data_IF_119455532554
#
_entry.id   IF_119455532554
#
_cell.length_a   1.000
_cell.length_b   1.000
_cell.length_c   1.000
_cell.angle_alpha   90.00
_cell.angle_beta   90.00
_cell.angle_gamma   90.00
#
_symmetry.space_group_name_H-M   'P 1'
#
loop_
_entity.id
_entity.type
_entity.pdbx_description
1 polymer ?
#
# COMPACT_ATOMS: atom_id res chain seq x y z
N UNK A 1 5.70 10.23 -5.78
CA UNK A 1 7.01 9.40 -4.26
C UNK A 1 7.95 9.49 -4.78
N UNK A 2 8.85 9.41 -4.26
CA UNK A 2 10.30 9.16 -4.39
C UNK A 2 10.41 7.52 -4.36
N UNK A 3 10.48 6.92 -3.02
CA UNK A 3 10.46 6.09 -2.65
C UNK A 3 9.85 5.15 -1.78
N UNK A 4 8.51 4.26 -2.46
CA UNK A 4 7.90 3.85 -1.63
C UNK A 4 8.24 2.15 -1.79
N UNK A 5 8.12 1.64 0.00
CA UNK A 5 8.08 -0.01 0.26
C UNK A 5 7.19 -0.68 0.93
N UNK A 6 6.75 -1.38 0.21
CA UNK A 6 5.34 -2.17 0.75
C UNK A 6 5.98 -3.37 0.83
N UNK A 7 5.81 -3.78 2.59
CA UNK A 7 6.04 -4.81 2.89
C UNK A 7 4.47 -6.25 3.05
N UNK A 8 4.29 -7.15 2.93
CA UNK A 8 2.93 -7.80 2.91
C UNK A 8 3.37 -8.67 3.76
N UNK A 9 2.66 -9.51 4.86
CA UNK A 9 3.48 -10.55 5.37
C UNK A 9 1.87 -11.28 6.10
N UNK A 10 2.60 -12.46 6.39
CA UNK A 10 1.35 -13.41 6.86
C UNK A 10 -0.08 -13.66 6.36
N UNK A 11 0.16 -13.89 5.25
CA UNK A 11 -0.59 -14.13 3.70
C UNK A 11 -1.97 -15.29 4.45
N UNK A 12 -3.10 -14.99 4.70
CA UNK A 12 -3.55 -16.39 4.38
C UNK A 12 -4.80 -16.22 3.02
N UNK A 13 -4.31 -17.77 2.22
CA UNK A 13 -4.89 -17.62 0.82
C UNK A 13 -6.04 -18.97 0.52
N UNK A 14 -6.97 -18.67 0.00
CA UNK A 14 -8.24 -19.26 0.02
C UNK A 14 -8.32 -19.43 -1.47
N UNK A 15 -8.72 -20.71 -2.51
CA UNK A 15 -8.58 -21.09 -3.62
C UNK A 15 -9.44 -21.74 -3.86
N UNK A 16 -10.63 -21.47 -4.78
CA UNK A 16 -11.60 -22.01 -5.44
C UNK A 16 -12.05 -21.98 -6.46
N UNK A 17 -11.43 -23.06 -7.72
CA UNK A 17 -11.25 -23.27 -9.17
C UNK A 17 -9.70 -22.31 -9.83
N UNK A 18 -10.79 -21.21 -10.32
CA UNK A 18 -9.90 -20.22 -10.60
C UNK A 18 -10.05 -18.45 -10.25
N UNK A 19 -10.64 -18.56 -9.06
CA UNK A 19 -10.35 -17.42 -7.76
C UNK A 19 -9.96 -18.54 -6.92
N UNK A 20 -9.25 -17.02 -6.14
CA UNK A 20 -8.55 -16.92 -5.22
C UNK A 20 -9.04 -15.24 -3.72
N UNK A 21 -8.48 -16.24 -2.92
CA UNK A 21 -8.60 -14.82 -1.72
C UNK A 21 -7.25 -14.86 -1.39
N UNK A 22 -6.89 -13.67 -0.92
CA UNK A 22 -5.44 -13.55 -0.48
C UNK A 22 -5.81 -12.53 0.86
N UNK A 23 -5.70 -12.61 2.07
CA UNK A 23 -5.78 -11.67 2.95
C UNK A 23 -4.30 -11.55 3.70
N UNK A 24 -3.86 -10.43 4.12
CA UNK A 24 -2.80 -10.08 4.67
C UNK A 24 -2.48 -9.19 5.37
N UNK A 25 -1.36 -8.72 6.48
CA UNK A 25 -1.42 -7.79 7.06
C UNK A 25 -0.02 -6.73 6.27
N UNK A 26 -0.27 -5.22 6.00
CA UNK A 26 0.67 -4.29 5.30
C UNK A 26 1.20 -3.69 6.21
N UNK A 27 2.67 -3.20 6.07
CA UNK A 27 3.34 -2.17 6.45
C UNK A 27 4.30 -1.45 4.97
N UNK A 28 3.62 -0.45 4.36
CA UNK A 28 3.59 0.61 3.82
C UNK A 28 4.37 2.04 3.74
N UNK A 29 5.62 2.20 3.57
CA UNK A 29 6.81 3.02 3.68
C UNK A 29 6.67 4.19 2.54
N UNK A 30 6.55 5.44 2.72
CA UNK A 30 6.81 6.57 1.98
C UNK A 30 8.19 7.31 2.10
N UNK A 31 8.18 7.76 1.25
CA UNK A 31 9.52 9.34 1.48
C UNK A 31 9.28 9.76 -0.10
N UNK A 32 9.73 11.20 0.77
CA UNK A 32 9.69 12.10 -0.46
C UNK A 32 10.95 13.59 0.23
N UNK A 33 11.85 13.35 -0.37
CA UNK A 33 13.06 14.43 0.02
C UNK A 33 11.91 16.24 0.01
N UNK A 34 11.35 16.49 -1.15
CA UNK A 34 10.73 18.00 -1.58
C UNK A 34 9.90 18.17 -0.29
N UNK A 35 9.47 17.09 -0.09
CA UNK A 35 8.98 18.10 1.96
C UNK A 35 9.06 18.21 2.94
N UNK A 36 10.64 18.36 3.03
CA UNK A 36 11.79 18.82 4.31
C UNK A 36 12.19 17.49 4.37
N UNK A 37 13.22 18.07 5.93
CA UNK A 37 13.61 17.44 6.64
C UNK A 37 13.16 16.75 7.81
N UNK A 38 13.45 15.35 7.91
CA UNK A 38 12.36 14.73 9.54
C UNK A 38 11.57 13.79 8.91
N UNK A 39 11.27 12.48 9.82
CA UNK A 39 10.65 11.50 9.59
C UNK A 39 9.00 11.97 9.96
N UNK A 40 8.82 12.97 10.21
CA UNK A 40 7.53 13.68 10.60
C UNK A 40 6.84 14.27 9.54
N UNK A 41 8.12 14.89 9.05
CA UNK A 41 7.62 15.68 7.53
C UNK A 41 7.88 14.97 5.98
N UNK A 42 8.62 14.39 5.96
CA UNK A 42 9.19 13.31 4.73
C UNK A 42 9.17 11.98 4.60
N UNK A 43 8.47 11.82 5.46
CA UNK A 43 8.23 9.90 5.78
C UNK A 43 6.89 10.15 6.21
N UNK A 44 5.85 8.79 5.63
CA UNK A 44 4.60 8.25 5.94
C UNK A 44 4.88 6.83 6.06
N UNK A 45 4.45 6.03 7.47
CA UNK A 45 3.90 5.02 7.26
C UNK A 45 2.96 4.17 7.54
N UNK A 46 2.11 3.71 6.44
CA UNK A 46 0.94 3.15 7.03
C UNK A 46 1.22 1.52 7.52
N UNK A 47 0.07 1.35 8.79
CA UNK A 47 0.12 -0.17 8.89
C UNK A 47 -1.67 -0.63 8.60
N UNK A 48 -1.40 -1.60 8.03
CA UNK A 48 -3.18 -1.94 7.39
C UNK A 48 -3.30 -3.74 7.52
N UNK A 49 -4.36 -4.08 6.83
CA UNK A 49 -4.76 -5.08 6.69
C UNK A 49 -5.80 -5.19 5.14
N UNK A 50 -4.73 -6.16 4.50
CA UNK A 50 -5.77 -5.83 2.59
C UNK A 50 -6.27 -6.93 2.05
N UNK A 51 -6.75 -7.30 1.41
CA UNK A 51 -7.64 -7.99 0.67
C UNK A 51 -7.00 -7.95 -0.81
N UNK A 52 -6.60 -9.15 -1.48
CA UNK A 52 -6.66 -9.16 -2.74
C UNK A 52 -7.91 -10.30 -3.42
N UNK A 53 -8.67 -10.26 -4.05
CA UNK A 53 -9.14 -11.22 -4.93
C UNK A 53 -8.52 -11.52 -6.53
N UNK A 54 -8.64 -13.01 -6.85
CA UNK A 54 -7.91 -12.72 -7.76
C UNK A 54 -8.82 -13.91 -8.60
N UNK A 55 -8.37 -13.67 -10.16
CA UNK A 55 -8.48 -14.63 -11.07
C UNK A 55 -7.76 -14.87 -11.71
N UNK A 56 -7.28 -16.43 -12.10
CA UNK A 56 -6.69 -17.27 -13.32
C UNK A 56 -7.11 -17.02 -14.41
N UNK A 57 -6.42 -16.50 -15.63
CA UNK A 57 -6.72 -16.54 -16.65
C UNK A 57 -5.79 -16.97 -17.33
N UNK A 58 -5.78 -17.46 -18.72
CA UNK A 58 -4.87 -17.87 -19.72
C UNK A 58 -3.73 -19.11 -18.44
N UNK A 59 -4.38 -20.17 -17.49
CA UNK A 59 -3.25 -20.53 -15.97
C UNK A 59 -2.10 -19.63 -15.67
N UNK A 60 -2.69 -18.27 -15.30
CA UNK A 60 -1.76 -17.39 -14.41
C UNK A 60 -2.74 -16.67 -13.79
N UNK A 61 -2.34 -16.38 -12.49
CA UNK A 61 -3.69 -15.24 -11.47
C UNK A 61 -3.07 -14.28 -11.79
N UNK A 62 -4.17 -13.11 -11.33
CA UNK A 62 -4.20 -12.01 -11.81
C UNK A 62 -5.03 -11.54 -10.57
N UNK A 63 -4.51 -10.01 -9.93
CA UNK A 63 -5.12 -9.30 -9.05
C UNK A 63 -6.11 -8.82 -9.45
N UNK A 64 -7.61 -8.99 -9.41
CA UNK A 64 -8.79 -8.33 -10.13
C UNK A 64 -9.47 -7.30 -9.64
N UNK A 65 -9.17 -7.40 -7.87
CA UNK A 65 -9.88 -6.70 -6.65
C UNK A 65 -8.29 -6.48 -5.62
N UNK A 66 -8.63 -4.95 -5.19
CA UNK A 66 -7.92 -5.12 -4.14
C UNK A 66 -8.71 -3.63 -2.84
N UNK A 67 -8.66 -4.52 -1.85
CA UNK A 67 -9.14 -3.53 -0.76
C UNK A 67 -8.40 -3.42 0.32
N UNK A 68 -7.67 -2.02 0.67
CA UNK A 68 -6.93 -1.72 2.17
C UNK A 68 -7.78 -1.29 3.33
N UNK A 69 -8.06 -1.93 4.33
CA UNK A 69 -7.86 -1.12 5.74
C UNK A 69 -6.55 -0.63 6.54
N UNK A 70 -7.05 0.58 6.72
CA UNK A 70 -5.36 1.16 7.30
C UNK A 70 -5.89 1.28 8.63
N UNK A 71 -5.21 1.11 9.39
CA UNK A 71 -4.96 0.35 11.06
C UNK A 71 -4.70 1.27 11.97
N UNK A 72 -3.42 1.57 11.39
CA UNK A 72 -2.70 3.08 11.73
C UNK A 72 -1.58 3.35 11.23
N UNK A 73 -0.93 5.01 11.30
CA UNK A 73 0.17 5.49 10.39
C UNK A 73 0.54 6.52 11.63
N UNK A 74 1.85 6.51 10.78
CA UNK A 74 3.15 7.36 11.69
C UNK A 74 3.51 8.10 10.46
N UNK A 75 4.51 9.66 10.84
CA UNK A 75 5.26 10.21 10.15
C UNK A 75 3.74 10.89 9.67
N UNK A 76 4.26 11.54 8.15
CA UNK A 76 3.79 12.68 8.01
C UNK A 76 2.48 12.31 7.26
N UNK A 77 1.00 11.93 7.72
CA UNK A 77 -0.44 11.38 7.31
C UNK A 77 -1.10 12.56 6.01
N UNK A 78 -0.30 13.67 5.79
CA UNK A 78 -0.99 14.66 4.85
C UNK A 78 0.22 14.61 3.47
N UNK A 79 1.06 13.46 3.51
CA UNK A 79 2.04 13.63 2.66
C UNK A 79 1.47 13.62 1.25
N UNK A 80 0.58 12.98 1.09
CA UNK A 80 0.08 13.51 -0.33
C UNK A 80 -0.60 14.70 -0.87
N UNK A 81 -1.08 15.28 -0.13
CA UNK A 81 -1.76 16.77 0.25
C UNK A 81 -0.66 17.08 -0.02
N UNK A 82 0.24 17.23 0.62
CA UNK A 82 1.57 18.31 0.98
C UNK A 82 2.10 18.30 -0.58
N UNK A 83 2.13 17.16 -0.86
CA UNK A 83 3.06 16.91 -2.89
C UNK A 83 2.12 17.53 -3.56
N UNK A 84 1.31 17.34 -3.35
CA UNK A 84 0.20 17.95 -4.63
C UNK A 84 0.03 19.67 -4.24
N UNK A 85 0.44 20.13 -3.40
CA UNK A 85 0.54 21.34 -2.89
C UNK A 85 1.68 22.22 -3.91
N UNK A 86 2.49 21.24 -3.76
CA UNK A 86 4.48 21.68 -4.06
C UNK A 86 4.34 21.17 -5.44
N UNK A 87 3.56 20.46 -5.86
CA UNK A 87 3.63 20.26 -7.45
C UNK A 87 3.53 21.53 -8.35
N UNK A 88 4.76 21.73 -9.17
CA UNK A 88 4.24 23.08 -10.33
C UNK A 88 3.42 22.69 -10.98
N UNK A 89 2.58 23.90 -11.22
CA UNK A 89 1.47 24.13 -11.96
C UNK A 89 1.50 23.46 -13.41
#
# INVERSE_FOLDING_TARGET
MELTQHMLTSHVVSVHDDEATVTFHLQALHYHSALGEGPEVNTWTLYGRGTFRLRRTSGRWKICSTRLIGLHSTGNVNMVADLTRRAPA
#
